data_IF_670877379584
#
_entry.id   IF_670877379584
#
_cell.length_a   1.000
_cell.length_b   1.000
_cell.length_c   1.000
_cell.angle_alpha   90.00
_cell.angle_beta   90.00
_cell.angle_gamma   90.00
#
_symmetry.space_group_name_H-M   'P 1'
#
loop_
_entity.id
_entity.type
_entity.pdbx_description
1 polymer ?
#
# COMPACT_ATOMS: atom_id res chain seq x y z
N UNK A 1 26.19 16.03 -94.20
CA UNK A 1 27.28 15.69 -93.75
C UNK A 1 27.52 14.31 -92.93
N UNK A 2 27.15 12.99 -93.76
CA UNK A 2 27.41 11.75 -92.70
C UNK A 2 27.55 10.64 -93.63
N UNK A 3 28.87 10.94 -93.48
CA UNK A 3 29.26 9.25 -94.35
C UNK A 3 28.17 7.83 -94.57
N UNK A 4 28.02 7.10 -95.65
CA UNK A 4 27.05 6.25 -95.41
C UNK A 4 27.83 5.17 -94.76
N UNK A 5 27.27 4.13 -93.81
CA UNK A 5 27.82 3.20 -92.85
C UNK A 5 27.95 2.26 -93.76
N UNK A 6 29.20 1.37 -94.19
CA UNK A 6 29.25 0.19 -95.02
C UNK A 6 29.00 -1.08 -93.92
N UNK A 7 27.85 -1.49 -94.38
CA UNK A 7 27.30 -2.76 -93.61
C UNK A 7 27.87 -3.71 -93.55
N UNK A 8 28.77 -4.38 -94.28
CA UNK A 8 29.67 -5.45 -93.97
C UNK A 8 30.87 -4.79 -92.77
N UNK A 9 31.47 -3.69 -92.53
CA UNK A 9 32.08 -3.42 -91.22
C UNK A 9 31.53 -3.67 -89.90
N UNK A 10 30.15 -3.15 -90.26
CA UNK A 10 29.28 -2.97 -88.88
C UNK A 10 28.99 -4.61 -88.29
N UNK A 11 28.85 -5.55 -89.56
CA UNK A 11 28.31 -7.00 -89.64
C UNK A 11 29.43 -7.81 -88.36
N UNK A 12 31.18 -6.96 -88.92
CA UNK A 12 32.06 -7.75 -88.94
C UNK A 12 32.49 -7.19 -87.10
N UNK A 13 32.23 -6.18 -86.73
CA UNK A 13 31.70 -5.55 -85.22
C UNK A 13 31.11 -5.89 -84.56
N UNK A 14 30.04 -6.59 -84.83
CA UNK A 14 28.74 -7.16 -84.22
C UNK A 14 29.10 -8.16 -83.58
N UNK A 15 29.42 -9.29 -84.75
CA UNK A 15 30.07 -10.47 -84.25
C UNK A 15 31.13 -10.67 -83.55
N UNK A 16 32.12 -9.59 -83.76
CA UNK A 16 33.25 -9.76 -82.44
C UNK A 16 32.84 -9.34 -81.32
N UNK A 17 32.14 -8.35 -81.17
CA UNK A 17 31.73 -8.11 -79.48
C UNK A 17 30.77 -9.44 -79.28
N UNK A 18 30.30 -9.56 -79.78
CA UNK A 18 28.94 -11.01 -79.24
C UNK A 18 30.09 -12.28 -79.19
N UNK A 19 31.28 -12.50 -80.15
CA UNK A 19 31.86 -13.31 -79.32
C UNK A 19 32.84 -13.14 -78.04
N UNK A 20 33.33 -12.30 -78.03
CA UNK A 20 33.68 -11.53 -76.38
C UNK A 20 32.88 -11.80 -75.74
N UNK A 21 31.72 -11.32 -75.65
CA UNK A 21 30.32 -11.47 -74.84
C UNK A 21 30.52 -12.75 -74.09
N UNK A 22 30.30 -13.99 -75.39
CA UNK A 22 30.22 -15.61 -75.23
C UNK A 22 31.35 -15.77 -74.50
N UNK A 23 32.72 -15.58 -74.63
CA UNK A 23 34.39 -15.85 -73.99
C UNK A 23 34.41 -16.09 -72.92
N UNK A 24 33.84 -14.34 -71.93
CA UNK A 24 33.53 -13.95 -70.97
C UNK A 24 32.86 -14.80 -69.87
N UNK A 25 31.68 -14.84 -70.46
CA UNK A 25 30.16 -15.85 -69.94
C UNK A 25 30.99 -17.45 -69.99
N UNK A 26 31.87 -17.88 -70.87
CA UNK A 26 32.35 -19.34 -70.39
C UNK A 26 33.48 -19.30 -69.16
N UNK A 27 34.25 -18.62 -69.15
CA UNK A 27 35.15 -18.45 -68.33
C UNK A 27 34.38 -18.27 -66.67
N UNK A 28 33.35 -17.26 -66.79
CA UNK A 28 32.82 -17.25 -65.30
C UNK A 28 32.21 -18.40 -65.06
N UNK A 29 31.41 -18.93 -66.00
CA UNK A 29 30.71 -20.17 -65.59
C UNK A 29 31.21 -21.73 -65.01
N UNK A 30 32.73 -21.65 -65.98
CA UNK A 30 33.67 -22.81 -65.35
C UNK A 30 33.83 -22.26 -63.96
N UNK A 31 34.24 -20.80 -64.22
CA UNK A 31 34.61 -20.79 -62.73
C UNK A 31 34.17 -20.91 -61.26
N UNK A 32 32.65 -20.64 -62.08
CA UNK A 32 31.53 -20.68 -61.05
C UNK A 32 31.61 -22.86 -60.76
N UNK A 33 31.52 -23.17 -61.67
CA UNK A 33 31.32 -25.51 -61.66
C UNK A 33 32.39 -25.44 -61.00
N UNK A 34 34.05 -24.92 -60.97
CA UNK A 34 34.57 -25.52 -60.52
C UNK A 34 34.96 -25.22 -59.03
N UNK A 35 34.07 -24.17 -58.73
CA UNK A 35 34.28 -23.44 -57.27
C UNK A 35 33.09 -24.37 -56.40
N UNK A 36 32.29 -24.62 -56.97
CA UNK A 36 30.84 -25.09 -56.79
C UNK A 36 30.60 -26.80 -55.93
N UNK A 37 31.78 -27.48 -57.69
CA UNK A 37 31.42 -28.65 -57.59
C UNK A 37 32.67 -29.72 -57.27
N UNK A 38 33.87 -29.30 -57.03
CA UNK A 38 35.40 -29.61 -56.93
C UNK A 38 35.86 -28.70 -55.54
N UNK A 39 35.30 -27.66 -55.06
CA UNK A 39 36.01 -27.21 -54.45
C UNK A 39 37.08 -26.71 -53.55
N UNK A 40 37.75 -26.30 -55.19
CA UNK A 40 39.19 -26.25 -55.33
C UNK A 40 39.86 -24.80 -54.95
N UNK A 41 41.09 -24.48 -54.68
CA UNK A 41 41.49 -22.88 -54.52
C UNK A 41 41.06 -22.43 -55.53
N UNK A 42 41.02 -21.23 -54.85
CA UNK A 42 40.41 -19.94 -56.03
C UNK A 42 41.35 -19.56 -56.69
N UNK A 43 42.98 -19.43 -56.63
CA UNK A 43 43.83 -19.55 -57.81
C UNK A 43 43.94 -20.66 -58.63
N UNK A 44 43.98 -22.36 -58.18
CA UNK A 44 43.36 -23.34 -58.93
C UNK A 44 42.20 -23.74 -60.05
N UNK A 45 41.25 -22.37 -59.69
CA UNK A 45 39.92 -22.76 -60.12
C UNK A 45 40.04 -21.74 -61.10
N UNK A 46 41.01 -20.22 -60.84
CA UNK A 46 40.99 -19.19 -61.83
C UNK A 46 41.61 -19.59 -63.39
N UNK A 47 42.98 -20.72 -62.57
CA UNK A 47 43.84 -20.65 -63.80
C UNK A 47 43.29 -21.66 -64.85
N UNK A 48 42.59 -22.96 -63.89
CA UNK A 48 42.22 -23.67 -64.99
C UNK A 48 41.05 -23.05 -65.43
N UNK A 49 39.86 -22.37 -65.50
CA UNK A 49 38.59 -21.92 -65.94
C UNK A 49 39.29 -20.86 -67.04
N UNK A 50 40.37 -20.05 -67.19
CA UNK A 50 41.19 -19.87 -68.34
C UNK A 50 41.81 -20.45 -69.03
N UNK A 51 42.00 -21.58 -68.49
CA UNK A 51 42.93 -22.62 -69.68
C UNK A 51 41.73 -23.63 -70.77
N UNK A 52 40.57 -24.36 -69.82
CA UNK A 52 39.62 -24.37 -70.08
C UNK A 52 38.84 -23.49 -71.30
N UNK A 53 38.61 -22.46 -70.31
CA UNK A 53 37.67 -21.60 -71.34
C UNK A 53 38.28 -21.21 -72.87
N UNK A 54 39.19 -20.75 -72.81
CA UNK A 54 39.82 -20.66 -74.06
C UNK A 54 39.89 -21.73 -75.24
N UNK A 55 40.04 -22.91 -74.90
CA UNK A 55 40.18 -24.15 -75.18
C UNK A 55 39.02 -24.28 -76.21
N UNK A 56 37.72 -24.06 -74.83
CA UNK A 56 36.60 -24.33 -75.50
C UNK A 56 36.16 -22.77 -76.58
N UNK A 57 36.60 -22.25 -76.21
CA UNK A 57 36.17 -20.69 -77.13
C UNK A 57 36.74 -21.02 -78.93
N UNK A 58 38.34 -21.67 -78.42
CA UNK A 58 38.78 -22.16 -79.91
C UNK A 58 38.11 -23.23 -80.74
N UNK A 59 37.72 -24.16 -79.79
CA UNK A 59 36.79 -25.15 -80.50
C UNK A 59 35.54 -24.88 -81.08
N UNK A 60 34.73 -24.48 -80.18
CA UNK A 60 33.68 -22.97 -80.51
C UNK A 60 33.84 -22.11 -82.05
N UNK A 61 34.89 -22.14 -82.85
CA UNK A 61 35.23 -21.63 -83.83
C UNK A 61 35.37 -22.37 -85.16
N UNK A 62 35.33 -23.88 -84.70
CA UNK A 62 35.81 -24.88 -85.68
C UNK A 62 33.68 -25.46 -85.81
N UNK A 63 33.44 -25.08 -84.73
CA UNK A 63 32.38 -26.03 -85.04
C UNK A 63 31.40 -25.42 -84.21
N UNK A 64 30.06 -25.33 -85.01
CA UNK A 64 28.40 -24.98 -84.88
C UNK A 64 27.80 -25.75 -83.32
N UNK A 65 28.06 -27.11 -83.59
CA UNK A 65 27.12 -27.99 -82.58
C UNK A 65 28.01 -27.46 -81.16
N UNK A 66 29.34 -27.21 -80.81
CA UNK A 66 29.77 -26.71 -79.64
C UNK A 66 29.48 -25.57 -79.26
N UNK A 67 28.70 -24.49 -80.21
CA UNK A 67 28.49 -23.16 -79.84
C UNK A 67 26.81 -23.10 -79.46
N UNK A 68 26.51 -24.09 -79.66
CA UNK A 68 24.67 -24.57 -79.12
C UNK A 68 25.00 -25.45 -77.75
N UNK A 69 25.63 -26.30 -77.26
CA UNK A 69 25.90 -27.12 -76.13
C UNK A 69 26.19 -25.76 -75.16
N UNK A 70 27.32 -24.97 -75.46
CA UNK A 70 27.42 -23.60 -74.65
C UNK A 70 26.41 -22.82 -74.29
N UNK A 71 25.63 -22.49 -75.13
CA UNK A 71 24.08 -21.83 -75.56
C UNK A 71 23.18 -22.23 -74.26
N UNK A 72 23.17 -23.74 -74.42
CA UNK A 72 22.40 -24.69 -73.54
C UNK A 72 23.41 -24.58 -71.84
N UNK A 73 23.95 -24.46 -71.52
CA UNK A 73 24.74 -23.95 -70.47
C UNK A 73 24.25 -22.83 -69.66
N UNK A 74 23.64 -21.97 -70.21
CA UNK A 74 23.10 -20.89 -69.75
C UNK A 74 21.84 -21.25 -68.93
N UNK A 75 20.51 -21.66 -69.92
CA UNK A 75 19.07 -22.56 -69.22
C UNK A 75 20.09 -23.60 -68.11
N UNK A 76 20.61 -24.62 -68.31
CA UNK A 76 20.93 -25.00 -67.40
C UNK A 76 21.39 -25.00 -65.92
N UNK A 77 22.07 -23.73 -65.65
CA UNK A 77 22.37 -23.14 -64.30
C UNK A 77 20.88 -22.65 -64.36
N UNK A 78 20.02 -22.29 -64.59
CA UNK A 78 18.65 -21.46 -64.18
C UNK A 78 17.49 -22.79 -64.23
N UNK A 79 18.28 -24.21 -64.26
CA UNK A 79 17.65 -25.35 -64.07
C UNK A 79 17.35 -25.78 -62.41
N UNK A 80 16.22 -26.87 -62.08
CA UNK A 80 16.07 -26.89 -60.90
C UNK A 80 16.68 -26.55 -59.58
N UNK A 81 18.07 -27.27 -60.21
CA UNK A 81 19.27 -27.91 -59.77
C UNK A 81 20.19 -26.42 -59.29
N UNK A 82 20.37 -25.88 -60.77
CA UNK A 82 21.22 -24.54 -60.50
C UNK A 82 20.55 -23.17 -59.32
N UNK A 83 19.16 -23.48 -59.44
CA UNK A 83 18.38 -22.14 -58.82
C UNK A 83 19.12 -22.77 -57.10
N UNK A 84 18.63 -24.31 -56.16
CA UNK A 84 19.20 -24.70 -55.48
C UNK A 84 20.42 -24.19 -54.84
N UNK A 85 21.79 -24.39 -55.74
CA UNK A 85 22.73 -23.65 -55.59
C UNK A 85 22.99 -22.32 -55.12
N UNK A 86 22.39 -22.03 -56.35
CA UNK A 86 22.38 -20.52 -56.24
C UNK A 86 21.52 -19.48 -54.57
N UNK A 87 20.52 -20.14 -54.17
CA UNK A 87 20.27 -20.23 -53.31
C UNK A 87 20.68 -20.05 -51.59
N UNK A 88 21.36 -21.84 -51.62
CA UNK A 88 22.31 -21.92 -50.78
C UNK A 88 23.37 -21.16 -50.81
N UNK A 89 23.90 -20.58 -51.88
CA UNK A 89 25.05 -19.34 -51.91
C UNK A 89 24.47 -18.14 -51.58
N UNK A 90 23.90 -17.46 -51.75
CA UNK A 90 22.59 -16.41 -50.92
C UNK A 90 22.64 -16.52 -49.26
N UNK A 91 22.74 -17.94 -49.05
CA UNK A 91 21.72 -17.77 -47.91
C UNK A 91 23.52 -18.03 -46.77
N UNK A 92 24.24 -18.96 -47.37
CA UNK A 92 25.65 -18.41 -46.82
C UNK A 92 26.28 -17.09 -46.50
N UNK A 93 26.12 -16.33 -47.78
CA UNK A 93 26.28 -15.15 -47.90
C UNK A 93 25.88 -14.20 -46.78
N UNK A 94 24.60 -14.94 -46.72
CA UNK A 94 23.19 -14.19 -45.71
C UNK A 94 23.94 -14.35 -44.39
N UNK A 95 24.19 -15.84 -44.05
CA UNK A 95 24.66 -15.95 -42.74
C UNK A 95 26.28 -15.33 -42.44
N UNK A 96 26.89 -15.38 -43.58
CA UNK A 96 28.43 -14.80 -43.03
C UNK A 96 28.46 -13.36 -42.49
N UNK A 97 27.81 -12.60 -43.11
CA UNK A 97 27.44 -11.08 -43.15
C UNK A 97 26.71 -10.76 -41.96
N UNK A 98 25.34 -10.17 -42.39
CA UNK A 98 24.22 -9.43 -41.56
C UNK A 98 24.16 -10.37 -40.82
N UNK A 99 23.84 -12.02 -40.42
CA UNK A 99 23.47 -12.85 -39.39
C UNK A 99 24.37 -12.71 -38.13
N UNK A 100 25.70 -13.03 -38.48
CA UNK A 100 26.72 -12.75 -37.32
C UNK A 100 26.76 -11.75 -37.33
N UNK A 101 26.51 -9.87 -37.41
CA UNK A 101 26.56 -8.66 -37.40
C UNK A 101 25.31 -8.79 -36.30
N UNK A 102 23.81 -9.29 -36.71
CA UNK A 102 23.12 -9.46 -35.60
C UNK A 102 23.00 -10.43 -34.50
N UNK A 103 23.64 -11.31 -34.02
CA UNK A 103 24.29 -11.84 -33.38
C UNK A 103 25.34 -11.07 -32.42
N UNK A 104 26.26 -10.39 -32.88
CA UNK A 104 27.10 -9.65 -32.07
C UNK A 104 26.14 -8.16 -31.49
N UNK A 105 25.07 -7.97 -32.12
CA UNK A 105 24.65 -7.02 -31.66
C UNK A 105 23.78 -7.55 -30.60
N UNK A 106 23.13 -8.90 -30.79
CA UNK A 106 21.66 -9.61 -29.30
C UNK A 106 23.09 -9.39 -28.40
N UNK A 107 24.53 -9.98 -28.57
CA UNK A 107 25.35 -10.25 -27.53
C UNK A 107 25.55 -8.86 -26.36
N UNK A 108 25.92 -7.88 -27.00
CA UNK A 108 25.51 -6.19 -26.98
C UNK A 108 24.18 -6.08 -25.94
N UNK A 109 23.43 -6.32 -26.27
CA UNK A 109 21.92 -5.66 -26.32
C UNK A 109 21.58 -6.95 -24.85
N UNK A 110 22.20 -8.16 -24.56
CA UNK A 110 22.31 -9.35 -23.87
C UNK A 110 22.96 -8.53 -22.22
N UNK A 111 24.17 -7.84 -22.51
CA UNK A 111 25.28 -7.05 -21.75
C UNK A 111 24.32 -5.90 -21.03
N UNK A 112 24.08 -5.06 -21.80
CA UNK A 112 23.36 -3.72 -21.62
C UNK A 112 22.15 -4.21 -21.03
N UNK A 113 21.38 -5.33 -20.84
CA UNK A 113 20.28 -5.79 -20.47
C UNK A 113 20.34 -6.11 -18.95
N UNK A 114 22.02 -6.90 -18.57
CA UNK A 114 22.21 -7.43 -17.23
C UNK A 114 22.77 -6.55 -16.36
N UNK A 115 23.42 -5.07 -17.23
CA UNK A 115 23.84 -3.23 -16.69
C UNK A 115 22.62 -3.00 -16.52
N UNK A 116 21.61 -2.80 -16.89
CA UNK A 116 20.51 -1.94 -16.76
C UNK A 116 19.51 -2.97 -15.77
N UNK A 117 19.74 -4.34 -15.56
CA UNK A 117 19.17 -5.09 -14.61
C UNK A 117 19.71 -4.77 -13.13
N UNK A 118 21.24 -4.67 -12.94
CA UNK A 118 22.07 -4.16 -11.84
C UNK A 118 21.91 -2.79 -11.54
N UNK A 119 21.49 -1.57 -12.60
CA UNK A 119 21.20 -0.44 -12.10
C UNK A 119 19.99 -0.09 -11.28
N UNK A 120 19.13 -0.76 -12.08
CA UNK A 120 17.54 -0.88 -11.71
C UNK A 120 17.77 -1.62 -10.14
N UNK A 121 18.19 -2.68 -9.49
CA UNK A 121 18.56 -3.12 -8.38
C UNK A 121 18.85 -2.32 -7.61
N UNK A 122 20.01 -1.69 -7.96
CA UNK A 122 20.49 -0.21 -7.22
C UNK A 122 19.71 0.35 -6.94
N UNK A 123 18.97 1.16 -7.80
CA UNK A 123 17.67 2.20 -7.77
C UNK A 123 17.09 1.95 -6.95
N UNK A 124 16.21 0.73 -7.06
CA UNK A 124 14.93 0.03 -6.25
C UNK A 124 15.33 0.14 -4.61
N UNK A 125 16.86 -0.50 -4.64
CA UNK A 125 17.05 -0.64 -2.79
C UNK A 125 17.37 0.64 -2.55
N UNK A 126 17.95 1.45 -3.12
CA UNK A 126 18.60 3.07 -2.42
C UNK A 126 16.43 3.80 -2.41
N UNK A 127 15.57 3.27 -2.89
CA UNK A 127 14.10 4.05 -3.01
C UNK A 127 13.49 3.92 -1.83
N UNK A 128 13.69 1.70 -1.62
CA UNK A 128 13.25 1.52 -0.22
C UNK A 128 14.20 1.33 0.86
N UNK A 129 14.97 1.65 1.07
CA UNK A 129 15.68 2.31 1.86
C UNK A 129 15.18 3.75 2.28
N UNK A 130 15.30 4.73 1.22
CA UNK A 130 14.77 5.85 1.78
C UNK A 130 13.28 5.76 1.87
N UNK A 131 12.33 5.27 1.76
CA UNK A 131 11.41 4.90 1.78
C UNK A 131 11.32 4.22 3.61
N UNK A 132 12.22 3.27 3.60
CA UNK A 132 11.75 3.07 5.30
C UNK A 132 11.86 3.92 6.38
N UNK A 133 12.80 4.75 5.98
CA UNK A 133 12.57 6.25 7.41
C UNK A 133 11.75 6.93 7.93
N UNK A 134 10.71 7.14 6.18
CA UNK A 134 9.33 8.24 6.59
C UNK A 134 8.54 6.72 7.34
N UNK A 135 8.35 5.46 6.99
CA UNK A 135 7.18 4.88 7.42
C UNK A 135 7.69 4.46 8.89
N UNK A 136 9.12 4.29 9.45
CA UNK A 136 9.30 4.09 10.60
C UNK A 136 9.00 5.06 11.72
N UNK A 137 9.40 6.41 11.36
CA UNK A 137 8.56 7.25 11.90
C UNK A 137 7.51 7.83 11.62
N UNK A 138 6.73 7.70 10.54
CA UNK A 138 4.68 7.40 10.72
C UNK A 138 4.38 6.41 12.08
N UNK A 139 5.37 5.23 12.23
CA UNK A 139 4.45 4.02 12.90
C UNK A 139 5.12 4.44 14.39
N UNK A 140 5.85 5.39 14.69
CA UNK A 140 6.26 5.91 16.06
C UNK A 140 5.67 7.13 16.17
N UNK A 141 5.09 7.98 15.27
CA UNK A 141 3.69 8.76 15.56
C UNK A 141 2.58 8.81 16.01
N UNK A 142 2.20 7.42 15.00
CA UNK A 142 1.39 6.88 15.10
C UNK A 142 0.66 6.36 16.37
N UNK A 143 1.99 5.37 16.80
CA UNK A 143 1.71 5.09 18.52
C UNK A 143 1.95 6.00 19.67
N UNK A 144 2.98 6.85 19.53
CA UNK A 144 2.27 8.06 20.34
C UNK A 144 1.01 8.69 20.19
N UNK A 145 0.36 8.82 19.27
CA UNK A 145 -0.86 9.92 19.16
C UNK A 145 -2.54 8.34 19.70
N UNK A 146 -1.88 7.51 19.30
CA UNK A 146 -2.20 6.43 20.01
C UNK A 146 -2.59 6.01 21.57
N UNK A 147 -1.52 6.20 22.18
CA UNK A 147 -0.99 6.24 23.56
C UNK A 147 -1.75 7.64 24.06
N UNK A 148 -1.38 9.15 23.80
CA UNK A 148 -2.02 9.78 24.26
C UNK A 148 -3.77 9.51 24.21
N UNK A 149 -4.86 9.81 23.17
CA UNK A 149 -5.58 9.18 22.88
C UNK A 149 -5.93 8.10 24.39
N UNK A 150 -5.68 6.83 24.14
CA UNK A 150 -5.68 6.68 25.75
C UNK A 150 -5.45 6.89 26.53
N UNK A 151 -4.25 7.52 26.75
CA UNK A 151 -4.06 8.84 28.12
C UNK A 151 -5.26 9.75 28.96
N UNK A 152 -5.80 10.29 27.58
CA UNK A 152 -6.81 11.23 27.42
C UNK A 152 -8.04 10.48 27.89
N UNK A 153 -8.72 9.43 27.47
CA UNK A 153 -9.69 8.54 27.53
C UNK A 153 -9.78 8.14 29.47
N UNK A 154 -8.39 7.71 29.92
CA UNK A 154 -8.44 7.28 31.16
C UNK A 154 -8.69 8.33 32.48
N UNK A 155 -7.96 9.56 31.72
CA UNK A 155 -8.25 10.87 32.18
C UNK A 155 -10.13 11.26 32.33
N UNK A 156 -10.18 11.38 31.16
CA UNK A 156 -12.24 11.49 31.25
C UNK A 156 -13.22 10.56 32.44
N UNK A 157 -12.42 9.03 32.05
CA UNK A 157 -13.09 8.50 32.98
C UNK A 157 -13.08 8.75 34.75
N UNK A 158 -11.58 9.18 34.82
CA UNK A 158 -11.43 9.43 36.61
C UNK A 158 -11.89 10.94 36.59
N UNK A 159 -12.20 11.77 35.72
CA UNK A 159 -13.15 13.11 36.12
C UNK A 159 -14.69 12.47 36.07
N UNK A 160 -15.04 11.34 35.46
CA UNK A 160 -16.64 11.46 35.30
C UNK A 160 -16.80 10.53 36.67
N UNK A 161 -15.61 9.96 37.19
CA UNK A 161 -15.95 8.43 38.59
C UNK A 161 -16.13 9.69 39.51
N UNK A 162 -14.94 10.97 39.68
CA UNK A 162 -14.99 12.29 40.31
C UNK A 162 -16.54 12.58 40.87
N UNK A 163 -17.15 13.04 39.54
CA UNK A 163 -18.38 13.54 39.16
C UNK A 163 -19.35 12.72 40.00
N UNK A 164 -19.53 11.26 39.71
CA UNK A 164 -20.27 10.67 40.30
C UNK A 164 -20.33 10.35 41.51
N UNK A 165 -18.91 10.05 42.20
CA UNK A 165 -18.74 10.29 43.81
C UNK A 165 -19.32 11.33 43.97
N UNK A 166 -18.98 12.33 43.84
CA UNK A 166 -19.40 13.83 44.34
C UNK A 166 -20.70 13.88 44.39
N UNK A 167 -21.62 13.53 42.76
CA UNK A 167 -23.20 13.34 43.39
C UNK A 167 -23.52 12.27 44.16
N UNK A 168 -22.97 11.27 44.58
CA UNK A 168 -23.56 10.65 45.63
C UNK A 168 -23.36 10.92 47.29
N UNK A 169 -22.39 11.65 47.41
CA UNK A 169 -22.07 12.37 48.49
C UNK A 169 -22.63 13.82 48.54
N UNK A 170 -23.62 14.06 47.70
CA UNK A 170 -23.93 15.24 47.93
C UNK A 170 -25.60 15.23 48.12
N UNK A 171 -26.06 13.59 47.75
CA UNK A 171 -27.08 13.09 47.65
C UNK A 171 -27.40 12.29 48.91
N UNK A 172 -26.52 11.77 49.70
CA UNK A 172 -26.49 11.31 50.76
C UNK A 172 -26.30 12.81 52.05
N UNK A 173 -25.90 13.92 51.80
CA UNK A 173 -26.00 14.45 52.79
C UNK A 173 -27.33 15.24 52.75
N UNK A 174 -27.97 15.85 51.45
CA UNK A 174 -29.73 16.10 50.93
C UNK A 174 -30.37 14.93 52.09
N UNK A 175 -29.90 13.41 51.74
CA UNK A 175 -31.02 12.19 52.20
C UNK A 175 -31.00 12.50 54.24
N UNK A 176 -29.56 12.60 54.50
CA UNK A 176 -29.50 13.15 56.12
C UNK A 176 -30.27 14.21 56.16
N UNK A 177 -30.62 15.33 55.63
CA UNK A 177 -30.67 16.43 55.71
C UNK A 177 -32.66 16.12 56.11
N UNK A 178 -33.07 15.63 55.16
CA UNK A 178 -34.54 14.94 54.82
C UNK A 178 -35.04 14.46 56.28
N UNK A 179 -33.77 13.17 56.48
CA UNK A 179 -34.26 12.58 57.48
C UNK A 179 -34.34 13.66 58.79
N UNK A 180 -33.30 14.27 58.99
CA UNK A 180 -33.78 14.94 60.08
C UNK A 180 -34.44 15.80 60.26
N UNK A 181 -35.19 16.78 58.95
CA UNK A 181 -36.12 17.26 58.69
C UNK A 181 -37.71 16.65 59.23
N UNK A 182 -37.75 15.16 58.94
CA UNK A 182 -38.82 14.21 59.02
C UNK A 182 -38.62 13.93 60.80
N UNK A 183 -37.69 13.62 61.48
CA UNK A 183 -37.48 13.57 62.89
C UNK A 183 -38.45 14.68 63.31
N UNK A 184 -37.70 15.81 63.13
CA UNK A 184 -38.33 16.95 63.92
C UNK A 184 -39.53 17.48 63.63
N UNK A 185 -40.28 17.24 62.48
CA UNK A 185 -41.96 17.42 62.09
C UNK A 185 -42.54 16.06 63.35
N UNK A 186 -41.72 15.06 63.64
CA UNK A 186 -42.84 14.14 64.23
C UNK A 186 -42.63 14.48 65.46
N UNK A 187 -41.87 15.57 65.99
CA UNK A 187 -41.27 15.95 67.46
C UNK A 187 -42.44 17.01 67.88
N UNK A 188 -42.52 17.64 66.57
CA UNK A 188 -43.54 18.80 66.83
C UNK A 188 -45.15 18.98 66.82
N UNK A 189 -45.26 17.79 65.86
CA UNK A 189 -46.72 17.49 66.00
C UNK A 189 -46.92 16.42 67.06
N UNK A 190 -46.59 16.91 68.12
CA UNK A 190 -46.81 15.71 69.48
C UNK A 190 -47.84 17.12 70.18
N UNK A 191 -48.78 16.37 70.50
CA UNK A 191 -49.65 16.71 71.76
C UNK A 191 -49.95 18.10 71.91
N UNK A 192 -49.64 19.11 71.15
CA UNK A 192 -49.75 20.43 70.83
C UNK A 192 -49.33 21.44 72.86
N UNK A 193 -47.96 20.81 73.09
CA UNK A 193 -47.26 21.18 73.72
C UNK A 193 -45.79 21.33 73.46
N UNK A 194 -45.22 22.34 74.13
CA UNK A 194 -43.65 22.95 73.62
C UNK A 194 -43.08 21.40 73.79
N UNK A 195 -41.92 21.24 72.95
CA UNK A 195 -40.46 20.38 73.27
C UNK A 195 -39.94 20.39 74.67
N UNK A 196 -39.84 21.99 75.24
CA UNK A 196 -39.37 22.11 76.75
C UNK A 196 -40.58 21.88 77.73
N UNK A 197 -41.71 22.22 77.29
CA UNK A 197 -42.82 21.48 78.53
C UNK A 197 -42.64 20.09 78.75
N UNK A 198 -43.02 19.33 77.14
CA UNK A 198 -42.65 17.90 77.23
C UNK A 198 -41.75 17.65 78.12
N UNK A 199 -40.18 17.96 77.64
CA UNK A 199 -38.88 17.88 78.71
C UNK A 199 -39.23 17.98 80.25
N UNK A 200 -39.52 19.31 80.45
CA UNK A 200 -40.06 19.23 82.19
C UNK A 200 -41.08 18.45 82.62
N UNK A 201 -42.11 18.33 81.81
CA UNK A 201 -43.19 17.14 82.17
C UNK A 201 -42.99 15.81 82.39
N UNK A 202 -42.00 15.48 81.03
CA UNK A 202 -41.46 13.95 81.79
C UNK A 202 -40.35 13.89 82.57
N UNK A 203 -39.53 14.97 82.62
CA UNK A 203 -38.33 15.54 84.07
C UNK A 203 -39.15 15.20 85.70
N UNK A 204 -39.80 16.12 85.85
CA UNK A 204 -40.57 16.19 87.10
C UNK A 204 -41.67 14.60 87.58
N UNK A 205 -42.37 13.91 86.13
CA UNK A 205 -43.10 12.44 86.19
C UNK A 205 -41.83 11.96 86.78
N UNK A 206 -40.75 11.69 86.25
CA UNK A 206 -39.46 10.54 86.49
C UNK A 206 -39.11 10.69 87.62
N UNK A 207 -38.64 12.39 87.99
CA UNK A 207 -38.17 12.31 89.70
C UNK A 207 -39.39 12.04 90.43
N UNK A 208 -40.98 12.68 90.48
CA UNK A 208 -41.90 11.57 91.50
C UNK A 208 -41.56 9.87 91.09
N UNK A 209 -41.46 9.12 89.74
CA UNK A 209 -41.22 7.94 89.70
C UNK A 209 -40.25 7.46 90.35
N UNK A 210 -39.12 8.09 90.47
CA UNK A 210 -38.08 7.84 91.24
C UNK A 210 -37.98 7.67 93.01
N UNK A 211 -38.92 8.69 92.95
CA UNK A 211 -38.81 8.94 94.37
C UNK A 211 -39.87 7.66 95.12
N UNK A 212 -40.98 7.20 94.25
CA UNK A 212 -41.91 6.17 94.58
C UNK A 212 -41.55 4.91 94.67
N UNK A 213 -40.28 4.52 93.84
CA UNK A 213 -39.57 3.29 93.63
C UNK A 213 -38.41 2.91 95.05
N UNK A 214 -37.55 4.09 95.15
CA UNK A 214 -36.52 4.27 96.18
C UNK A 214 -36.99 4.68 97.71
N UNK A 215 -38.41 4.72 97.74
CA UNK A 215 -38.45 4.97 99.15
C UNK A 215 -38.42 5.93 100.27
N UNK A 216 -36.66 4.93 100.74
CA UNK A 216 -36.22 5.44 102.22
C UNK A 216 -35.02 6.07 101.23
N UNK A 217 -34.44 6.23 100.25
CA UNK A 217 -33.17 6.61 99.82
C UNK A 217 -34.07 8.08 98.38
N UNK A 218 -35.17 8.77 98.45
CA UNK A 218 -35.82 9.47 97.87
C UNK A 218 -35.44 10.68 97.39
N UNK A 219 -34.63 11.14 98.14
CA UNK A 219 -34.03 12.46 98.74
C UNK A 219 -33.18 12.34 97.78
N UNK A 220 -32.30 11.43 97.27
CA UNK A 220 -31.32 11.79 95.77
C UNK A 220 -31.92 11.90 94.37
N UNK A 221 -32.92 11.59 94.06
CA UNK A 221 -34.09 11.43 92.88
C UNK A 221 -33.83 13.23 92.85
N UNK A 222 -33.94 14.19 93.64
CA UNK A 222 -34.31 15.63 93.62
C UNK A 222 -33.18 16.51 92.50
N UNK A 223 -33.31 16.07 91.50
CA UNK A 223 -32.47 16.51 90.44
C UNK A 223 -33.27 17.28 89.62
N UNK A 224 -34.01 18.04 90.23
CA UNK A 224 -35.08 18.94 89.16
C UNK A 224 -33.91 20.70 88.85
N UNK A 225 -33.36 20.87 89.67
CA UNK A 225 -32.68 22.15 89.35
C UNK A 225 -31.92 21.66 88.08
N UNK A 226 -30.89 21.23 88.11
CA UNK A 226 -29.97 20.17 86.88
C UNK A 226 -30.96 19.77 85.90
N UNK A 227 -31.81 19.05 85.99
CA UNK A 227 -32.69 18.89 84.99
C UNK A 227 -33.27 19.79 84.06
N UNK A 228 -33.91 20.90 84.42
CA UNK A 228 -34.19 22.34 84.25
C UNK A 228 -33.29 22.76 83.57
N UNK A 229 -31.91 23.24 83.65
CA UNK A 229 -30.97 23.64 83.08
C UNK A 229 -30.68 22.73 81.75
N UNK A 230 -30.92 21.05 81.39
CA UNK A 230 -30.50 20.13 80.55
C UNK A 230 -31.50 20.53 80.18
N UNK A 231 -32.79 20.64 80.17
CA UNK A 231 -34.28 20.95 79.31
C UNK A 231 -34.30 22.71 78.57
N UNK A 232 -33.51 23.53 78.99
CA UNK A 232 -33.75 24.37 78.66
C UNK A 232 -33.02 24.26 77.00
N UNK A 233 -31.88 23.42 76.65
CA UNK A 233 -31.77 23.00 75.40
C UNK A 233 -32.92 22.93 74.35
N UNK A 234 -33.90 22.35 74.86
CA UNK A 234 -35.03 21.34 73.94
C UNK A 234 -35.86 23.40 73.46
N UNK A 235 -35.44 23.99 73.89
CA UNK A 235 -36.41 25.80 73.70
C UNK A 235 -35.42 25.89 72.04
N UNK A 236 -34.24 25.34 71.83
CA UNK A 236 -33.71 25.20 70.71
C UNK A 236 -34.83 24.57 69.48
N UNK A 237 -35.26 23.36 70.05
CA UNK A 237 -36.09 22.77 69.42
C UNK A 237 -37.56 23.20 69.14
N UNK A 238 -38.37 24.58 69.60
CA UNK A 238 -39.29 24.99 69.97
C UNK A 238 -39.06 25.79 68.66
N UNK A 239 -38.39 26.79 68.56
CA UNK A 239 -37.81 27.70 67.90
C UNK A 239 -37.92 27.18 66.30
N UNK A 240 -37.38 26.27 66.04
CA UNK A 240 -37.76 25.37 65.02
C UNK A 240 -38.90 25.27 64.65
N UNK A 241 -39.40 24.28 65.57
CA UNK A 241 -41.26 24.03 64.93
C UNK A 241 -41.91 25.30 64.65
N UNK A 242 -41.81 26.51 65.37
CA UNK A 242 -42.13 27.20 65.35
C UNK A 242 -42.72 27.56 63.67
N UNK A 243 -40.67 28.29 62.95
CA UNK A 243 -40.13 28.04 61.77
C UNK A 243 -40.54 27.10 60.76
N UNK A 244 -41.32 25.57 61.13
CA UNK A 244 -41.31 24.97 60.28
C UNK A 244 -42.78 24.89 59.94
N UNK A 245 -43.35 25.19 61.13
CA UNK A 245 -45.22 25.27 60.86
C UNK A 245 -45.27 26.35 59.63
N UNK A 246 -44.62 27.19 59.42
CA UNK A 246 -44.83 27.90 58.30
C UNK A 246 -44.86 27.13 56.97
N UNK A 247 -43.77 26.44 56.68
CA UNK A 247 -43.46 25.41 56.22
C UNK A 247 -44.42 24.53 55.49
N UNK A 248 -44.56 23.76 56.35
CA UNK A 248 -45.55 22.60 56.54
C UNK A 248 -46.75 23.23 55.55
N UNK A 249 -47.36 24.47 55.79
CA UNK A 249 -48.51 24.78 54.92
C UNK A 249 -48.17 25.18 53.07
N UNK A 250 -46.44 24.96 52.61
CA UNK A 250 -46.09 25.22 51.27
C UNK A 250 -45.89 23.84 50.89
N UNK A 251 -44.73 23.08 51.97
CA UNK A 251 -44.97 21.71 51.29
C UNK A 251 -45.75 20.73 51.07
N UNK A 252 -47.26 20.68 51.98
CA UNK A 252 -47.88 19.41 52.00
C UNK A 252 -48.72 19.59 50.79
N UNK A 253 -49.05 21.25 50.49
CA UNK A 253 -49.40 21.64 49.08
C UNK A 253 -48.73 21.45 47.78
N UNK A 254 -47.43 21.51 47.58
CA UNK A 254 -46.48 20.43 46.61
C UNK A 254 -46.63 18.96 46.21
N UNK A 255 -46.62 18.50 47.54
CA UNK A 255 -46.63 16.69 47.82
C UNK A 255 -48.19 16.38 47.15
N UNK A 256 -49.59 16.70 47.31
CA UNK A 256 -50.26 16.70 46.68
C UNK A 256 -50.74 16.64 45.66
N UNK A 257 -50.04 18.07 44.91
CA UNK A 257 -50.25 18.06 43.21
C UNK A 257 -49.24 17.84 42.56
N UNK A 258 -48.26 16.54 42.99
CA UNK A 258 -48.01 15.55 41.97
C UNK A 258 -48.47 14.51 42.48
#
# INVERSE_FOLDING_TARGET
MTLPRNPSKQRKKWAKRTLFLLCIFKIISLYFMFQQQFNFSPRTSCVLSILLGALFTGLSFVSTGFQCITLLMVPQMLSKRGRIALIAYVFVLALSGPARNAVENIGLMSESLICGQAQLKVSIHETLKALNIPFATLKDTVQKLVAEVERGFVRIQRVLDGIMDGLQSTLETIRAGYRWLAELVTICNGDGKTSFERCITTLESSVLDCQRKLRFLGFMCNVKRSGKLICSSAKVIDWFCESISFLNNVVIDSVKAS
#
